data_IF_313960139379
#
_entry.id   IF_313960139379
#
_cell.length_a   1.000
_cell.length_b   1.000
_cell.length_c   1.000
_cell.angle_alpha   90.00
_cell.angle_beta   90.00
_cell.angle_gamma   90.00
#
_symmetry.space_group_name_H-M   'P 1'
#
loop_
_entity.id
_entity.type
_entity.pdbx_description
1 polymer ?
#
# COMPACT_ATOMS: atom_id res chain seq x y z
N UNK A 1 7.96 16.36 24.46
CA UNK A 1 8.73 15.40 23.11
C UNK A 1 7.51 13.79 23.24
N UNK A 2 6.58 13.69 23.80
CA UNK A 2 6.00 12.47 23.79
C UNK A 2 5.26 12.79 23.24
N UNK A 3 4.47 13.48 22.25
CA UNK A 3 2.90 13.38 20.99
C UNK A 3 3.31 12.25 20.02
N UNK A 4 4.73 12.24 19.61
CA UNK A 4 5.20 11.60 18.08
C UNK A 4 4.83 9.97 18.34
N UNK A 5 5.95 9.70 19.13
CA UNK A 5 5.86 8.61 19.68
C UNK A 5 4.54 7.76 19.73
N UNK A 6 4.25 8.16 21.04
CA UNK A 6 2.36 7.47 20.72
C UNK A 6 1.48 7.48 19.69
N UNK A 7 1.52 8.95 19.13
CA UNK A 7 0.97 8.66 17.91
C UNK A 7 1.38 7.30 17.24
N UNK A 8 2.66 7.84 16.78
CA UNK A 8 2.80 6.03 15.73
C UNK A 8 2.66 5.30 16.23
N UNK A 9 2.92 4.42 17.10
CA UNK A 9 2.45 3.24 18.14
C UNK A 9 0.86 2.88 17.79
N UNK A 10 0.20 4.20 18.35
CA UNK A 10 -1.62 3.91 18.20
C UNK A 10 -1.78 3.68 16.58
N UNK A 11 -1.24 4.43 15.83
CA UNK A 11 -1.39 4.04 14.26
C UNK A 11 -0.56 3.22 13.76
N UNK A 12 0.61 2.40 14.58
CA UNK A 12 1.10 1.39 14.03
C UNK A 12 -0.04 0.31 13.77
N UNK A 13 -0.89 -0.01 15.04
CA UNK A 13 -1.12 -1.27 15.27
C UNK A 13 -2.59 -1.29 14.62
N UNK A 14 -2.91 -0.15 14.59
CA UNK A 14 -4.30 0.36 13.66
C UNK A 14 -4.93 0.02 12.25
N UNK A 15 -3.12 0.86 11.58
CA UNK A 15 -3.16 0.53 10.39
C UNK A 15 -3.02 -0.29 9.76
N UNK A 16 -2.20 -1.58 10.93
CA UNK A 16 -1.81 -2.97 10.06
C UNK A 16 -3.14 -3.39 10.18
N UNK A 17 -4.08 -3.44 11.32
CA UNK A 17 -4.95 -4.43 11.55
C UNK A 17 -5.96 -3.82 10.46
N UNK A 18 -6.56 -2.35 9.78
CA UNK A 18 -6.72 -2.36 8.74
C UNK A 18 -6.27 -2.43 7.54
N UNK A 19 -5.44 -2.25 7.37
CA UNK A 19 -4.70 -3.33 5.72
C UNK A 19 -5.26 -4.82 5.91
N UNK A 20 -4.89 -5.40 6.88
CA UNK A 20 -5.16 -6.65 6.89
C UNK A 20 -7.23 -7.31 6.99
N UNK A 21 -7.86 -6.24 7.09
CA UNK A 21 -9.22 -6.15 6.70
C UNK A 21 -9.48 -6.77 5.64
N UNK A 22 -10.33 -7.46 5.59
CA UNK A 22 -10.71 -7.90 4.35
C UNK A 22 -12.19 -7.45 3.61
N UNK A 23 -12.63 -6.72 4.60
CA UNK A 23 -13.63 -5.72 3.76
C UNK A 23 -13.37 -4.09 3.22
N UNK A 24 -13.20 -4.20 1.72
CA UNK A 24 -12.99 -3.53 1.06
C UNK A 24 -13.05 -1.78 1.42
N UNK A 25 -14.50 -1.48 2.56
CA UNK A 25 -14.59 0.23 2.30
C UNK A 25 -13.93 0.29 3.55
N UNK A 26 -13.13 -0.46 4.18
CA UNK A 26 -12.40 -0.33 5.13
C UNK A 26 -10.85 -0.52 4.86
N UNK A 27 -10.34 -1.22 3.90
CA UNK A 27 -8.78 -1.33 3.40
C UNK A 27 -9.01 0.04 2.33
N UNK A 28 -9.77 0.72 1.51
CA UNK A 28 -9.22 1.24 0.44
C UNK A 28 -8.66 2.81 1.25
N UNK A 29 -9.53 3.10 2.58
CA UNK A 29 -9.04 4.34 3.21
C UNK A 29 -7.95 4.70 3.97
N UNK A 30 -7.77 2.84 3.91
CA UNK A 30 -6.39 2.82 4.40
C UNK A 30 -5.08 3.45 3.10
N UNK A 31 -5.19 2.59 2.08
CA UNK A 31 -4.00 3.03 1.54
C UNK A 31 -3.89 4.49 1.44
N UNK A 32 -4.81 5.42 1.37
CA UNK A 32 -5.32 6.55 1.21
C UNK A 32 -4.14 7.12 2.39
N UNK A 33 -4.44 6.79 3.54
CA UNK A 33 -4.19 7.29 4.92
C UNK A 33 -3.09 6.89 5.03
N UNK A 34 -2.27 6.03 4.52
CA UNK A 34 -0.88 5.22 4.45
C UNK A 34 -0.18 6.41 3.25
N UNK A 35 -0.39 6.59 2.04
CA UNK A 35 0.19 7.49 0.84
C UNK A 35 0.25 8.96 1.91
N UNK A 36 -0.78 9.62 2.47
CA UNK A 36 -0.68 10.88 3.15
C UNK A 36 0.15 10.73 4.37
N UNK A 37 0.22 9.75 5.18
CA UNK A 37 2.06 9.50 6.36
C UNK A 37 2.87 9.82 5.44
N UNK A 38 3.19 9.07 4.54
CA UNK A 38 4.07 8.86 3.98
C UNK A 38 5.07 10.47 3.20
N UNK A 39 3.95 11.36 3.15
CA UNK A 39 4.51 13.09 2.74
C UNK A 39 4.53 13.47 4.21
N UNK A 40 3.46 13.25 5.40
CA UNK A 40 3.56 14.16 6.59
C UNK A 40 5.04 13.41 7.64
N UNK A 41 5.09 12.40 7.87
CA UNK A 41 5.64 11.38 8.58
C UNK A 41 6.73 10.76 8.00
N UNK A 42 7.31 11.09 7.33
CA UNK A 42 8.19 9.87 6.40
C UNK A 42 9.18 8.73 7.35
N UNK A 43 9.84 9.68 8.41
CA UNK A 43 10.56 8.66 9.09
C UNK A 43 9.45 7.72 9.83
N UNK A 44 8.41 7.77 10.47
CA UNK A 44 8.12 6.88 11.33
C UNK A 44 7.17 5.54 10.17
N UNK A 45 7.07 6.07 8.75
CA UNK A 45 6.54 4.96 7.84
C UNK A 45 7.59 4.14 7.62
N UNK A 46 8.97 4.82 7.12
CA UNK A 46 10.19 4.09 6.90
C UNK A 46 10.58 3.13 7.76
N UNK A 47 10.33 3.24 9.42
CA UNK A 47 10.27 2.73 10.74
C UNK A 47 9.42 1.13 10.77
N UNK A 48 8.75 1.17 9.52
CA UNK A 48 7.35 0.31 9.55
C UNK A 48 7.55 -0.07 8.08
N UNK A 49 8.01 0.52 7.57
CA UNK A 49 7.82 -0.27 6.19
C UNK A 49 8.19 -1.40 5.82
N UNK A 50 8.94 -2.09 6.18
CA UNK A 50 8.72 -3.93 6.11
C UNK A 50 7.43 -4.21 6.82
N UNK A 51 6.95 -4.10 7.45
CA UNK A 51 5.45 -4.69 8.37
C UNK A 51 4.30 -4.48 7.31
N UNK A 52 4.57 -3.21 6.28
CA UNK A 52 3.66 -2.88 5.32
C UNK A 52 3.75 -3.84 3.93
N UNK A 53 4.97 -3.55 3.58
CA UNK A 53 5.07 -4.56 2.37
C UNK A 53 4.39 -5.66 2.46
N UNK A 54 4.19 -6.69 3.18
CA UNK A 54 3.55 -7.47 2.98
C UNK A 54 1.74 -7.85 3.04
N UNK A 55 1.15 -6.75 3.71
CA UNK A 55 -0.20 -6.32 3.50
C UNK A 55 -0.67 -5.59 1.92
N UNK A 56 0.28 -5.09 1.65
CA UNK A 56 0.21 -4.47 0.07
C UNK A 56 0.42 -5.64 -1.07
N UNK A 57 1.41 -6.45 -0.73
CA UNK A 57 1.72 -7.53 -1.63
C UNK A 57 0.65 -8.36 -1.71
N UNK A 58 -0.01 -8.92 -0.71
CA UNK A 58 -1.45 -9.68 -0.57
C UNK A 58 -2.68 -8.74 -1.47
N UNK A 59 -2.43 -7.21 -1.36
CA UNK A 59 -3.75 -6.78 -1.99
C UNK A 59 -3.11 -6.95 -3.42
N UNK A 60 -2.72 -6.60 -4.10
CA UNK A 60 -2.02 -6.44 -5.65
C UNK A 60 -1.71 -7.74 -5.99
N UNK A 61 -1.49 -8.62 -5.37
CA UNK A 61 -1.41 -10.38 -5.87
C UNK A 61 -2.77 -10.63 -5.85
N UNK A 62 -3.98 -10.13 -5.13
CA UNK A 62 -5.46 -11.04 -5.42
C UNK A 62 -5.90 -10.59 -6.76
N UNK A 63 -6.47 -12.26 -6.84
CA UNK A 63 -7.45 -12.69 -8.29
C UNK A 63 -8.55 -12.59 -7.74
N UNK A 64 -9.41 -11.64 -8.22
CA UNK A 64 -10.96 -12.48 -8.44
C UNK A 64 -11.12 -13.65 -8.30
N UNK A 65 -12.32 -14.55 -7.74
CA UNK A 65 -12.67 -16.10 -8.60
C UNK A 65 -13.14 -16.23 -9.99
N UNK A 66 -13.05 -17.36 -10.69
CA UNK A 66 -13.22 -17.21 -12.16
C UNK A 66 -14.88 -16.77 -12.35
N UNK A 67 -16.26 -16.95 -10.62
CA UNK A 67 -17.12 -16.64 -11.14
C UNK A 67 -17.83 -15.64 -10.77
N UNK A 68 -16.38 -14.64 -10.15
CA UNK A 68 -16.78 -13.17 -9.77
C UNK A 68 -17.78 -12.63 -10.65
N UNK A 69 -18.69 -12.12 -10.32
CA UNK A 69 -19.24 -10.82 -10.99
C UNK A 69 -18.58 -9.51 -11.18
N UNK A 70 -18.74 -9.25 -12.27
CA UNK A 70 -18.12 -7.92 -13.03
C UNK A 70 -18.08 -6.95 -12.49
N UNK A 71 -18.86 -6.55 -11.51
CA UNK A 71 -18.22 -5.58 -10.36
C UNK A 71 -17.87 -5.79 -9.50
N UNK A 72 -17.51 -7.03 -9.12
CA UNK A 72 -16.34 -7.13 -7.86
C UNK A 72 -15.48 -7.77 -8.54
N UNK A 73 -14.98 -7.81 -9.87
CA UNK A 73 -13.97 -7.48 -10.63
C UNK A 73 -13.16 -6.52 -10.53
N UNK A 74 -14.20 -5.73 -11.20
CA UNK A 74 -13.77 -3.89 -11.16
C UNK A 74 -13.29 -3.44 -9.99
N UNK A 75 -14.30 -3.54 -8.72
CA UNK A 75 -14.40 -3.51 -7.43
C UNK A 75 -12.38 -3.75 -6.70
N UNK A 76 -12.39 -5.19 -7.46
CA UNK A 76 -10.83 -5.46 -7.25
C UNK A 76 -9.70 -4.64 -7.54
N UNK A 77 -9.97 -4.11 -9.30
CA UNK A 77 -9.01 -3.37 -10.00
C UNK A 77 -8.93 -2.07 -9.44
N UNK A 78 -10.26 -1.46 -9.07
CA UNK A 78 -10.00 -0.79 -7.97
C UNK A 78 -9.03 -0.29 -6.74
N UNK A 79 -9.25 -1.57 -5.99
CA UNK A 79 -8.40 -1.44 -4.86
C UNK A 79 -6.81 -1.88 -5.08
N UNK A 80 -6.75 -2.48 -6.11
CA UNK A 80 -5.10 -2.64 -6.70
C UNK A 80 -4.41 -1.29 -6.94
N UNK A 81 -5.26 -0.49 -7.82
CA UNK A 81 -4.78 1.26 -8.13
C UNK A 81 -4.93 1.78 -6.68
N UNK A 82 -5.70 1.52 -5.83
CA UNK A 82 -5.83 2.12 -4.75
C UNK A 82 -4.28 1.88 -3.78
N UNK A 83 -3.97 0.74 -3.84
CA UNK A 83 -3.05 -0.22 -3.41
C UNK A 83 -1.38 0.60 -4.02
N UNK A 84 -1.43 0.57 -5.12
CA UNK A 84 -0.37 1.19 -6.23
C UNK A 84 -0.13 2.81 -5.82
N UNK A 85 -1.38 3.41 -5.55
CA UNK A 85 -0.31 4.74 -5.14
C UNK A 85 0.02 5.14 -4.27
N UNK A 86 -0.40 4.40 -3.00
CA UNK A 86 0.43 3.83 -1.87
C UNK A 86 1.79 3.78 -1.58
N UNK A 87 1.74 2.72 -2.58
CA UNK A 87 3.39 2.32 -2.66
C UNK A 87 4.23 3.24 -4.01
N UNK A 88 3.06 3.90 -4.26
CA UNK A 88 3.31 5.26 -5.02
C UNK A 88 4.57 6.33 -4.36
N UNK A 89 3.98 6.70 -3.37
CA UNK A 89 3.80 7.39 -2.20
C UNK A 89 4.59 6.98 -1.41
N UNK A 90 5.14 6.12 -0.82
CA UNK A 90 6.27 4.86 0.04
C UNK A 90 7.88 5.39 -0.67
N UNK A 91 7.18 5.06 -2.43
CA UNK A 91 8.80 5.29 -2.99
C UNK A 91 9.45 6.45 -3.38
N UNK A 92 8.85 7.63 -2.97
CA UNK A 92 8.67 8.96 -2.80
C UNK A 92 9.73 9.09 -1.42
N UNK A 93 9.78 8.40 -0.69
CA UNK A 93 10.58 8.68 0.44
C UNK A 93 11.63 8.09 0.46
N UNK A 94 12.54 9.31 0.76
CA UNK A 94 13.90 9.12 1.19
C UNK A 94 14.41 7.89 1.77
N UNK A 95 15.65 7.09 1.73
CA UNK A 95 15.73 6.00 2.12
C UNK A 95 14.90 4.47 2.09
N UNK A 96 13.54 4.98 1.55
CA UNK A 96 13.01 3.46 1.09
C UNK A 96 13.17 2.17 0.33
N UNK A 97 14.21 3.02 -0.08
CA UNK A 97 15.39 1.89 -1.10
C UNK A 97 16.38 1.11 -0.24
N UNK A 98 16.48 1.34 1.26
CA UNK A 98 17.20 0.58 2.42
C UNK A 98 16.33 -0.55 2.38
N UNK A 99 15.09 -0.78 2.46
CA UNK A 99 14.25 -1.88 2.56
C UNK A 99 14.54 -2.62 1.36
N UNK A 100 15.02 -4.19 1.31
CA UNK A 100 15.10 -5.08 0.56
C UNK A 100 13.71 -5.46 0.25
N UNK A 101 13.07 -5.71 1.21
CA UNK A 101 11.43 -5.96 1.01
C UNK A 101 10.86 -4.88 0.39
N UNK A 102 10.67 -3.85 0.47
CA UNK A 102 10.19 -2.63 -0.79
C UNK A 102 10.98 -2.81 -1.81
N UNK A 103 12.24 -3.04 -2.34
CA UNK A 103 13.12 -2.84 -3.34
C UNK A 103 12.37 -4.15 -4.19
N UNK A 104 12.38 -5.44 -3.51
CA UNK A 104 11.50 -6.61 -4.13
C UNK A 104 9.87 -6.81 -4.36
N UNK A 105 9.68 -5.79 -3.72
CA UNK A 105 7.93 -5.37 -4.12
C UNK A 105 7.90 -4.76 -5.38
N UNK A 106 8.77 -3.27 -5.53
CA UNK A 106 8.96 -2.64 -6.72
C UNK A 106 9.61 -3.59 -8.08
N UNK A 107 10.28 -4.48 -7.50
CA UNK A 107 10.39 -5.44 -8.59
C UNK A 107 9.99 -6.07 -9.13
N UNK A 108 9.14 -6.47 -8.34
CA UNK A 108 7.94 -7.32 -8.55
C UNK A 108 7.01 -6.46 -9.52
N UNK A 109 6.51 -5.36 -9.28
CA UNK A 109 5.43 -4.84 -9.67
C UNK A 109 6.13 -4.15 -11.28
N UNK A 110 7.01 -4.04 -11.64
CA UNK A 110 7.60 -3.72 -12.79
C UNK A 110 8.12 -4.50 -13.37
N UNK A 111 8.71 -5.98 -12.98
CA UNK A 111 8.53 -6.90 -14.37
C UNK A 111 6.88 -7.85 -14.29
N UNK A 112 5.65 -7.19 -13.60
CA UNK A 112 5.23 -7.27 -14.00
C UNK A 112 3.90 -6.46 -15.35
N UNK A 113 3.86 -7.28 -16.35
CA UNK A 113 2.92 -6.19 -17.81
C UNK A 113 1.92 -5.32 -17.02
N UNK A 114 1.01 -6.11 -16.32
CA UNK A 114 -0.24 -5.20 -15.86
C UNK A 114 -0.41 -4.40 -15.04
N UNK A 115 0.72 -5.33 -13.51
CA UNK A 115 0.77 -4.24 -12.44
C UNK A 115 1.59 -3.29 -13.34
N UNK A 116 2.70 -2.64 -13.78
CA UNK A 116 3.59 -1.95 -14.06
C UNK A 116 2.40 -0.94 -14.95
N UNK A 117 1.95 -0.81 -15.84
CA UNK A 117 0.30 -0.19 -16.81
C UNK A 117 -0.10 0.33 -14.89
N UNK A 118 -0.73 -0.49 -14.36
CA UNK A 118 -1.48 0.63 -13.25
C UNK A 118 -0.89 1.51 -12.74
N UNK A 119 0.45 0.70 -12.48
CA UNK A 119 1.56 1.52 -10.87
C UNK A 119 1.71 2.72 -12.19
N UNK A 120 2.04 3.04 -13.22
CA UNK A 120 2.77 4.05 -14.40
C UNK A 120 1.45 4.76 -14.11
N UNK A 121 0.44 4.64 -14.59
CA UNK A 121 -1.03 5.23 -14.91
C UNK A 121 -1.73 6.28 -13.63
N UNK A 122 -1.03 5.37 -11.86
CA UNK A 122 -1.56 6.12 -10.73
C UNK A 122 -0.32 7.19 -10.28
N UNK A 123 1.11 6.93 -10.66
CA UNK A 123 2.20 7.88 -10.36
C UNK A 123 1.74 8.80 -10.78
N UNK A 124 1.56 9.56 -12.06
CA UNK A 124 0.99 10.92 -12.77
C UNK A 124 -0.32 11.39 -12.27
N UNK A 125 -0.84 11.05 -11.24
CA UNK A 125 -1.82 11.67 -10.29
C UNK A 125 -1.45 12.55 -9.32
#
# INVERSE_FOLDING_TARGET
MYCMTEICFSTQEGLFTMLSADHYDVKMPCHLILSKLADKCPSAVLAVLDSIVEPIEKTISHKPKGDAVKQEVDRNEDMIRSALRAISSLSRISGSDYSIRFKNLMNKITATPALAEKYNSVRGE
#
